data_IF_860337306708
#
_entry.id   IF_860337306708
#
_cell.length_a   1.000
_cell.length_b   1.000
_cell.length_c   1.000
_cell.angle_alpha   90.00
_cell.angle_beta   90.00
_cell.angle_gamma   90.00
#
_symmetry.space_group_name_H-M   'P 1'
#
loop_
_entity.id
_entity.type
_entity.pdbx_description
1 polymer ?
#
# COMPACT_ATOMS: atom_id res chain seq x y z
N UNK A 1 -7.59 14.91 23.50
CA UNK A 1 -8.31 14.48 21.60
C UNK A 1 -6.98 13.54 20.98
N UNK A 2 -5.46 14.09 20.77
CA UNK A 2 -4.58 13.26 20.13
C UNK A 2 -4.53 12.10 20.63
N UNK A 3 -4.31 11.34 21.84
CA UNK A 3 -3.90 10.01 22.20
C UNK A 3 -5.49 8.97 21.83
N UNK A 4 -6.89 9.65 21.71
CA UNK A 4 -7.65 9.53 21.04
C UNK A 4 -7.90 8.81 19.43
N UNK A 5 -7.49 9.66 19.23
CA UNK A 5 -7.31 9.47 17.38
C UNK A 5 -6.26 8.42 17.16
N UNK A 6 -4.86 8.76 18.32
CA UNK A 6 -3.80 7.71 17.90
C UNK A 6 -4.17 6.07 18.13
N UNK A 7 -5.26 5.87 19.68
CA UNK A 7 -5.70 4.96 20.00
C UNK A 7 -6.88 4.60 18.83
N UNK A 8 -7.63 5.03 17.94
CA UNK A 8 -8.30 4.49 17.43
C UNK A 8 -7.77 4.48 15.93
N UNK A 9 -6.44 4.92 15.44
CA UNK A 9 -5.46 4.68 14.34
C UNK A 9 -5.14 3.55 14.68
N UNK A 10 -4.53 3.30 15.65
CA UNK A 10 -3.91 1.67 16.06
C UNK A 10 -4.81 0.59 15.98
N UNK A 11 -5.48 0.80 16.43
CA UNK A 11 -6.91 -0.25 16.41
C UNK A 11 -7.24 -0.55 14.85
N UNK A 12 -7.72 0.79 14.16
CA UNK A 12 -7.97 0.41 12.64
C UNK A 12 -6.94 -0.49 11.96
N UNK A 13 -5.38 0.47 12.01
CA UNK A 13 -4.36 -0.17 11.60
C UNK A 13 -4.12 -2.07 12.16
N UNK A 14 -4.36 -2.25 13.20
CA UNK A 14 -3.81 -3.30 13.61
C UNK A 14 -5.03 -4.20 13.13
N UNK A 15 -6.25 -3.91 13.04
CA UNK A 15 -7.28 -4.64 12.51
C UNK A 15 -7.31 -5.17 10.69
N UNK A 16 -6.54 -4.15 9.73
CA UNK A 16 -5.86 -4.74 8.90
C UNK A 16 -4.93 -5.31 8.92
N UNK A 17 -3.61 -5.34 9.96
CA UNK A 17 -2.90 -5.80 9.72
C UNK A 17 -3.07 -7.68 10.70
N UNK A 18 -4.28 -7.32 11.13
CA UNK A 18 -4.69 -9.20 11.89
C UNK A 18 -4.95 -10.28 10.44
N UNK A 19 -5.10 -9.32 9.25
CA UNK A 19 -5.30 -9.99 8.31
C UNK A 19 -4.35 -11.07 7.63
N UNK A 20 -2.64 -10.44 8.02
CA UNK A 20 -1.03 -11.21 7.93
C UNK A 20 -1.19 -12.60 8.14
N UNK A 21 -2.06 -12.70 9.22
CA UNK A 21 -2.35 -14.45 9.89
C UNK A 21 -3.19 -15.28 8.64
N UNK A 22 -3.51 -14.58 7.69
CA UNK A 22 -4.15 -15.47 6.82
C UNK A 22 -3.23 -15.83 5.90
N UNK A 23 -2.08 -15.43 5.41
CA UNK A 23 -1.10 -15.46 4.19
C UNK A 23 -0.71 -17.20 4.78
N UNK A 24 -0.38 -17.42 5.54
CA UNK A 24 0.08 -18.57 5.23
C UNK A 24 -0.71 -19.66 5.61
N UNK A 25 -2.29 -19.28 5.69
CA UNK A 25 -3.15 -20.29 5.07
C UNK A 25 -3.68 -20.37 3.28
N UNK A 26 -3.22 -18.96 2.59
CA UNK A 26 -2.55 -18.92 1.25
C UNK A 26 -1.54 -19.23 0.66
N UNK A 27 -0.38 -19.25 1.29
CA UNK A 27 0.68 -20.36 1.13
C UNK A 27 0.13 -21.64 0.73
N UNK A 28 -0.22 -22.22 1.71
CA UNK A 28 -0.54 -23.58 1.68
C UNK A 28 -1.23 -24.43 0.94
N UNK A 29 -2.65 -23.21 0.44
CA UNK A 29 -3.36 -23.37 -0.63
C UNK A 29 -2.34 -23.31 -1.74
N UNK A 30 -1.66 -22.44 -2.08
CA UNK A 30 -0.63 -22.32 -3.05
C UNK A 30 0.19 -23.64 -3.40
N UNK A 31 0.86 -23.95 -2.34
CA UNK A 31 1.32 -25.57 -2.35
C UNK A 31 0.65 -26.53 -2.79
N UNK A 32 -0.82 -26.85 -2.38
CA UNK A 32 -1.46 -27.64 -2.89
C UNK A 32 -1.86 -27.66 -4.28
N UNK A 33 -2.09 -26.52 -4.37
CA UNK A 33 -3.27 -26.33 -5.98
C UNK A 33 -1.93 -25.97 -7.44
N UNK A 34 -1.84 -24.80 -6.68
CA UNK A 34 -0.43 -24.46 -8.27
C UNK A 34 0.82 -24.74 -8.23
N UNK A 35 1.42 -24.99 -6.96
CA UNK A 35 2.73 -25.27 -7.03
C UNK A 35 3.72 -24.17 -7.33
N UNK A 36 3.46 -22.92 -7.48
CA UNK A 36 4.19 -22.32 -8.19
C UNK A 36 5.76 -21.80 -7.69
N UNK A 37 6.22 -22.75 -6.55
CA UNK A 37 7.40 -22.28 -5.89
C UNK A 37 7.93 -20.95 -5.58
N UNK A 38 7.08 -20.59 -5.28
CA UNK A 38 7.08 -19.12 -4.25
C UNK A 38 7.63 -19.19 -2.80
N UNK A 39 8.34 -18.54 -2.13
CA UNK A 39 8.72 -18.97 -0.43
C UNK A 39 7.17 -17.91 0.47
N UNK A 40 7.35 -18.98 1.54
CA UNK A 40 6.25 -18.13 2.69
C UNK A 40 6.45 -16.98 2.71
N UNK A 41 8.27 -16.39 3.00
CA UNK A 41 8.17 -15.34 2.80
C UNK A 41 8.19 -14.35 2.07
N UNK A 42 7.64 -14.50 0.28
CA UNK A 42 7.81 -13.61 -0.30
C UNK A 42 5.64 -13.57 -0.35
N UNK A 43 5.26 -14.29 0.02
CA UNK A 43 3.87 -14.24 0.44
C UNK A 43 3.97 -13.41 1.36
N UNK A 44 4.35 -13.26 2.76
CA UNK A 44 4.07 -12.82 3.65
C UNK A 44 4.85 -11.01 3.53
N UNK A 45 5.61 -10.80 2.99
CA UNK A 45 6.56 -9.46 2.45
C UNK A 45 5.15 -8.74 1.69
N UNK A 46 5.15 -10.07 0.28
CA UNK A 46 3.22 -9.13 -0.96
C UNK A 46 2.15 -8.81 0.46
N UNK A 47 2.20 -10.05 1.15
CA UNK A 47 1.04 -9.43 2.05
C UNK A 47 0.75 -8.72 2.73
N UNK A 48 2.08 -8.23 3.44
CA UNK A 48 2.07 -6.74 4.24
C UNK A 48 2.20 -5.81 3.08
N UNK A 49 2.92 -5.96 2.15
CA UNK A 49 2.62 -4.75 1.40
C UNK A 49 1.40 -4.39 0.87
N UNK A 50 0.47 -5.09 0.69
CA UNK A 50 -0.92 -5.33 -0.26
C UNK A 50 -1.77 -4.21 0.96
N UNK A 51 -1.72 -5.14 2.82
CA UNK A 51 -2.69 -4.79 3.64
C UNK A 51 -1.66 -3.71 3.85
N UNK A 52 -0.58 -2.96 3.81
CA UNK A 52 0.04 -1.49 4.10
C UNK A 52 -0.89 -0.64 2.82
N UNK A 53 -0.71 -0.99 1.61
CA UNK A 53 -1.71 -0.08 1.19
C UNK A 53 -3.19 0.74 1.22
N UNK A 54 -3.75 -0.75 1.88
CA UNK A 54 -4.98 -0.82 2.04
C UNK A 54 -5.44 0.32 3.76
N UNK A 55 -3.97 -0.19 4.25
CA UNK A 55 -3.98 1.00 5.74
C UNK A 55 -3.77 2.09 5.79
N UNK A 56 -3.47 3.01 4.06
CA UNK A 56 -3.18 3.76 3.99
C UNK A 56 -4.39 4.46 3.11
N UNK A 57 -5.42 3.55 2.96
CA UNK A 57 -6.36 4.29 2.12
C UNK A 57 -7.91 4.55 3.46
N UNK A 58 -7.37 3.25 4.11
CA UNK A 58 -8.97 2.67 5.34
C UNK A 58 -8.77 3.74 5.96
N UNK A 59 -7.82 4.29 6.57
CA UNK A 59 -7.93 5.43 7.83
C UNK A 59 -8.54 6.91 7.06
N UNK A 60 -7.87 7.20 5.34
CA UNK A 60 -8.30 7.84 5.11
C UNK A 60 -10.08 8.75 4.80
N UNK A 61 -10.54 7.44 4.34
CA UNK A 61 -11.80 6.92 4.09
C UNK A 61 -12.76 6.77 5.30
N UNK A 62 -11.79 6.66 6.83
CA UNK A 62 -12.76 6.71 7.87
C UNK A 62 -12.62 8.05 8.89
N UNK A 63 -12.19 8.94 8.71
CA UNK A 63 -11.49 10.16 9.20
C UNK A 63 -12.30 10.72 10.19
N UNK A 64 -13.67 11.16 9.58
CA UNK A 64 -14.95 11.13 10.52
C UNK A 64 -15.99 10.31 10.73
N UNK A 65 -15.35 9.05 10.80
CA UNK A 65 -16.43 7.59 11.54
C UNK A 65 -17.54 7.97 12.43
N UNK A 66 -16.08 8.23 13.52
CA UNK A 66 -16.64 8.28 14.88
C UNK A 66 -17.60 9.23 15.05
N UNK A 67 -17.34 10.34 14.62
CA UNK A 67 -18.06 11.56 14.52
C UNK A 67 -19.40 11.85 13.94
N UNK A 68 -19.36 10.91 12.91
CA UNK A 68 -20.79 10.55 12.04
C UNK A 68 -21.73 9.72 12.99
N UNK A 69 -20.98 8.91 13.35
CA UNK A 69 -21.34 7.80 14.40
C UNK A 69 -22.38 8.22 15.39
N UNK A 70 -21.67 9.20 16.26
CA UNK A 70 -22.32 9.95 17.15
C UNK A 70 -23.07 10.87 16.88
N UNK A 71 -23.35 11.64 15.80
CA UNK A 71 -23.91 12.83 15.40
C UNK A 71 -23.55 14.05 15.86
N UNK A 72 -22.05 13.81 16.71
CA UNK A 72 -21.00 15.27 16.60
C UNK A 72 -20.57 15.83 15.32
N UNK A 73 -20.57 15.70 14.27
CA UNK A 73 -19.85 16.24 13.60
C UNK A 73 -20.35 17.26 12.66
N UNK A 74 -21.80 17.62 12.93
CA UNK A 74 -22.14 19.05 12.80
C UNK A 74 -21.63 20.08 14.19
N UNK A 75 -21.57 19.28 15.28
CA UNK A 75 -20.95 20.24 15.87
C UNK A 75 -18.99 20.19 16.05
N UNK A 76 -18.94 19.38 15.33
CA UNK A 76 -17.49 19.80 15.42
C UNK A 76 -17.06 20.91 14.06
N UNK A 77 -18.09 21.15 13.33
CA UNK A 77 -17.46 22.12 12.62
C UNK A 77 -18.62 23.37 13.05
N UNK A 78 -18.93 23.46 14.07
CA UNK A 78 -19.58 24.96 14.49
C UNK A 78 -18.53 25.08 15.56
N UNK A 79 -17.46 24.59 15.49
CA UNK A 79 -16.48 24.93 17.03
C UNK A 79 -15.99 26.39 16.22
N UNK A 80 -15.53 26.75 16.60
CA UNK A 80 -14.25 27.70 16.26
C UNK A 80 -13.17 27.88 16.29
N UNK A 81 -12.85 26.45 15.87
CA UNK A 81 -11.38 25.88 15.17
C UNK A 81 -11.16 25.91 14.00
N UNK A 82 -9.93 26.50 13.50
CA UNK A 82 -9.75 26.80 11.85
C UNK A 82 -10.11 25.22 11.41
N UNK A 83 -9.94 25.26 10.06
CA UNK A 83 -9.77 24.28 9.69
C UNK A 83 -8.68 23.39 9.46
N UNK A 84 -7.72 24.14 8.94
CA UNK A 84 -6.09 23.41 9.08
C UNK A 84 -5.83 23.20 10.31
N UNK A 85 -5.93 23.71 11.41
CA UNK A 85 -6.29 22.56 12.37
C UNK A 85 -6.79 21.24 12.81
N UNK A 86 -7.82 21.65 12.11
CA UNK A 86 -8.70 20.47 12.69
C UNK A 86 -8.45 19.40 11.32
N UNK A 87 -7.82 19.91 10.13
CA UNK A 87 -6.63 18.92 9.35
C UNK A 87 -5.46 18.04 9.74
N UNK A 88 -5.02 19.58 10.69
CA UNK A 88 -3.65 18.53 11.52
C UNK A 88 -3.46 17.74 12.41
N UNK A 89 -5.01 18.22 13.11
CA UNK A 89 -5.01 16.89 14.49
C UNK A 89 -5.38 16.00 14.16
N UNK A 90 -6.08 15.95 12.86
CA UNK A 90 -6.46 14.51 12.77
C UNK A 90 -5.48 14.00 11.72
N UNK A 91 -5.13 13.97 11.07
CA UNK A 91 -4.14 13.70 9.57
C UNK A 91 -2.68 13.39 10.14
N UNK A 92 -2.42 14.13 11.05
CA UNK A 92 -0.85 13.74 11.74
C UNK A 92 -0.58 12.48 12.81
N UNK A 93 -1.85 11.67 13.76
CA UNK A 93 -1.34 10.60 14.15
C UNK A 93 -1.29 9.75 13.33
N UNK A 94 -1.78 9.83 12.54
CA UNK A 94 -2.41 8.69 11.32
C UNK A 94 -1.10 8.89 10.42
N UNK A 95 -0.44 9.79 9.90
CA UNK A 95 0.30 9.98 8.70
C UNK A 95 1.84 9.53 9.66
N UNK A 96 2.04 9.59 11.33
CA UNK A 96 2.90 8.68 11.89
C UNK A 96 2.84 7.68 11.62
N UNK A 97 1.58 6.62 12.15
CA UNK A 97 1.71 5.52 12.85
C UNK A 97 1.89 4.71 10.99
N UNK A 98 1.26 5.28 10.02
CA UNK A 98 1.50 4.47 8.69
C UNK A 98 2.82 4.86 8.04
N UNK A 99 3.40 6.10 8.45
CA UNK A 99 5.23 5.99 8.10
C UNK A 99 6.25 5.10 9.23
N UNK A 100 5.69 5.26 10.29
CA UNK A 100 6.30 3.94 11.36
C UNK A 100 6.01 2.51 11.06
N UNK A 101 4.73 2.16 10.67
CA UNK A 101 4.62 0.74 9.88
C UNK A 101 5.56 0.60 8.30
N UNK A 102 5.68 1.47 7.74
CA UNK A 102 6.25 1.79 6.88
C UNK A 102 7.50 1.35 6.62
N UNK A 103 7.99 2.16 7.94
CA UNK A 103 9.29 1.82 7.97
C UNK A 103 9.95 0.66 8.78
N UNK A 104 8.95 0.06 9.36
CA UNK A 104 8.91 -1.25 10.24
C UNK A 104 9.33 -1.89 8.90
N UNK A 105 8.40 -2.08 7.68
CA UNK A 105 8.15 -2.94 6.22
C UNK A 105 9.52 -3.26 6.02
N UNK A 106 10.20 -1.95 5.76
CA UNK A 106 11.49 -2.11 5.13
C UNK A 106 12.22 -2.45 5.84
N UNK A 107 12.44 -2.94 7.20
CA UNK A 107 13.44 -3.63 8.35
C UNK A 107 12.89 -5.30 7.21
N UNK A 108 11.82 -5.41 7.21
CA UNK A 108 11.93 -6.72 6.43
C UNK A 108 11.81 -6.51 5.54
N UNK A 109 12.56 -5.82 4.42
CA UNK A 109 12.71 -5.78 3.02
C UNK A 109 11.87 -5.78 2.10
N UNK A 110 10.68 -5.03 2.82
CA UNK A 110 9.42 -4.29 1.74
C UNK A 110 9.22 -2.99 1.19
N UNK A 111 10.60 -2.72 0.26
CA UNK A 111 10.41 -1.67 -0.30
C UNK A 111 8.91 -0.56 -0.93
N UNK A 112 8.36 0.16 -0.56
CA UNK A 112 7.59 0.50 -0.90
C UNK A 112 7.51 1.80 -2.26
N UNK A 113 8.28 2.40 -1.97
CA UNK A 113 8.45 3.50 -2.75
C UNK A 113 10.27 3.54 -3.10
N UNK A 114 10.44 4.57 -4.07
CA UNK A 114 12.18 4.83 -4.38
C UNK A 114 12.18 5.97 -3.20
N UNK A 115 12.51 5.99 -2.47
CA UNK A 115 12.54 7.48 -1.70
C UNK A 115 11.81 7.65 -0.76
N UNK A 116 12.24 7.87 0.39
CA UNK A 116 11.43 8.68 1.54
C UNK A 116 10.33 9.77 1.80
N UNK A 117 10.98 10.63 1.15
CA UNK A 117 9.93 11.91 0.36
C UNK A 117 9.09 11.54 -0.16
N UNK A 118 8.94 10.38 -1.29
CA UNK A 118 7.79 10.20 -2.16
C UNK A 118 6.84 8.99 -1.23
N UNK A 119 7.33 8.38 -0.66
CA UNK A 119 6.54 7.34 0.50
C UNK A 119 5.73 8.85 1.10
N UNK A 120 6.29 9.35 2.15
CA UNK A 120 5.41 10.96 2.67
C UNK A 120 4.76 11.44 2.23
N UNK A 121 4.71 11.94 1.38
CA UNK A 121 4.26 13.01 0.45
C UNK A 121 3.02 12.24 -0.39
N UNK A 122 3.31 10.75 -0.71
CA UNK A 122 1.61 10.10 -1.08
C UNK A 122 1.21 9.29 0.26
N UNK A 123 1.25 9.17 1.38
CA UNK A 123 0.67 9.16 2.87
C UNK A 123 0.07 10.63 2.95
N UNK A 124 1.09 11.63 3.17
CA UNK A 124 0.06 13.15 3.52
C UNK A 124 -1.00 13.40 2.37
N UNK A 125 -0.60 13.26 0.98
CA UNK A 125 -1.78 13.41 -0.33
C UNK A 125 -3.04 12.43 -0.45
N UNK A 126 -2.81 11.55 0.17
CA UNK A 126 -4.00 10.28 0.57
C UNK A 126 -4.61 10.50 1.72
N UNK A 127 -4.21 11.45 2.85
CA UNK A 127 -4.84 11.94 4.10
C UNK A 127 -5.66 13.29 3.89
N UNK A 128 -5.51 13.69 3.20
CA UNK A 128 -5.22 15.15 2.64
C UNK A 128 -6.76 14.96 1.88
N UNK A 129 -6.53 14.11 0.94
CA UNK A 129 -7.51 13.94 -0.30
C UNK A 129 -9.03 13.04 1.12
N UNK A 130 -8.32 12.29 2.04
CA UNK A 130 -9.65 11.34 2.44
C UNK A 130 -10.02 12.29 3.51
N UNK A 131 -9.16 13.33 3.91
CA UNK A 131 -10.24 14.43 4.82
C UNK A 131 -11.06 15.35 4.22
N UNK A 132 -10.61 15.77 3.04
CA UNK A 132 -11.54 16.93 2.01
C UNK A 132 -13.20 16.21 1.34
N UNK A 133 -12.95 14.33 1.39
CA UNK A 133 -13.96 13.55 0.70
C UNK A 133 -14.79 13.71 2.46
N UNK A 134 -14.17 13.20 3.68
CA UNK A 134 -14.82 13.63 4.78
C UNK A 134 -15.75 14.65 4.95
N UNK A 135 -15.12 16.13 4.59
CA UNK A 135 -15.88 17.07 4.99
C UNK A 135 -17.07 17.17 3.67
N UNK A 136 -16.98 16.45 2.19
CA UNK A 136 -17.92 16.83 1.26
C UNK A 136 -19.30 15.89 1.70
N UNK A 137 -19.16 14.95 2.62
CA UNK A 137 -19.59 13.71 3.14
C UNK A 137 -19.92 12.59 2.07
N UNK A 138 -19.20 11.71 2.90
CA UNK A 138 -19.15 10.19 2.28
C UNK A 138 -20.50 9.43 2.09
N UNK A 139 -21.51 10.15 1.71
CA UNK A 139 -22.78 9.49 1.55
C UNK A 139 -22.17 8.64 -0.41
N UNK A 140 -21.91 9.04 -0.68
CA UNK A 140 -21.40 8.59 -1.88
C UNK A 140 -20.35 7.29 -2.79
N UNK A 141 -20.81 6.45 -2.92
CA UNK A 141 -19.76 5.47 -3.06
C UNK A 141 -18.76 5.76 -4.45
N UNK A 142 -19.00 6.20 -5.54
CA UNK A 142 -18.76 7.08 -6.78
C UNK A 142 -17.03 8.04 -5.70
N UNK A 143 -17.53 8.94 -4.89
CA UNK A 143 -16.73 9.59 -4.23
C UNK A 143 -15.66 8.92 -3.72
N UNK A 144 -15.71 7.42 -2.80
CA UNK A 144 -14.84 6.86 -2.21
C UNK A 144 -14.35 6.27 -3.46
N UNK A 145 -14.86 5.51 -4.56
CA UNK A 145 -14.00 4.88 -5.70
C UNK A 145 -12.64 6.47 -6.61
N UNK A 146 -12.96 7.28 -6.52
CA UNK A 146 -11.81 8.41 -7.08
C UNK A 146 -10.86 8.37 -6.11
N UNK A 147 -10.81 7.80 -4.95
CA UNK A 147 -9.80 7.85 -4.32
C UNK A 147 -8.39 6.46 -4.80
N UNK A 148 -9.29 5.47 -5.06
CA UNK A 148 -9.20 4.25 -5.27
C UNK A 148 -8.04 4.47 -6.61
N UNK A 149 -8.77 5.23 -7.47
CA UNK A 149 -8.25 5.43 -8.93
C UNK A 149 -6.27 6.01 -8.73
N UNK A 150 -6.35 6.79 -8.03
CA UNK A 150 -4.67 7.52 -7.89
C UNK A 150 -3.83 6.50 -7.30
N UNK A 151 -4.09 5.55 -5.99
CA UNK A 151 -3.61 4.69 -5.34
C UNK A 151 -3.28 3.65 -6.30
N UNK A 152 -4.32 3.46 -7.31
CA UNK A 152 -4.12 1.96 -8.05
C UNK A 152 -2.90 2.29 -9.07
N UNK A 153 -3.50 3.57 -9.60
CA UNK A 153 -2.17 4.13 -11.15
C UNK A 153 -0.64 4.17 -10.55
N UNK A 154 -0.59 4.59 -8.96
CA UNK A 154 0.63 4.85 -8.52
C UNK A 154 1.39 3.00 -7.94
N UNK A 155 -0.04 2.24 -7.77
CA UNK A 155 0.69 1.06 -7.44
C UNK A 155 1.20 -0.06 -9.09
N UNK A 156 0.06 0.90 -10.06
CA UNK A 156 0.94 0.37 -11.17
C UNK A 156 2.15 0.45 -11.57
N UNK A 157 2.52 1.02 -10.48
CA UNK A 157 4.10 2.27 -11.29
C UNK A 157 5.23 1.10 -10.22
N UNK A 158 5.29 0.35 -9.42
CA UNK A 158 5.92 -0.58 -9.59
C UNK A 158 6.78 -1.45 -10.43
N UNK A 159 8.11 -1.92 -10.10
CA UNK A 159 9.02 -1.34 -11.42
C UNK A 159 9.40 -2.32 -12.01
N UNK A 160 9.24 -1.23 -13.41
CA UNK A 160 9.42 -2.47 -14.46
C UNK A 160 10.66 -3.41 -14.19
N UNK A 161 11.75 -3.16 -13.39
CA UNK A 161 12.99 -3.46 -12.63
C UNK A 161 12.91 -4.67 -11.99
N UNK A 162 11.61 -5.24 -11.16
CA UNK A 162 11.86 -5.79 -10.88
C UNK A 162 11.17 -7.49 -11.69
N UNK A 163 10.94 -7.01 -12.68
CA UNK A 163 10.24 -8.03 -13.96
C UNK A 163 12.12 -7.73 -14.75
N UNK A 164 12.34 -6.84 -14.81
CA UNK A 164 14.11 -7.23 -15.65
C UNK A 164 15.03 -7.44 -15.12
N UNK A 165 15.13 -7.84 -12.94
CA UNK A 165 15.77 -8.42 -12.45
C UNK A 165 15.10 -10.05 -12.68
N UNK A 166 14.09 -10.25 -13.18
CA UNK A 166 13.34 -11.66 -12.70
C UNK A 166 13.74 -12.14 -14.36
N UNK A 167 13.71 -11.21 -15.39
CA UNK A 167 14.08 -11.88 -16.74
C UNK A 167 15.98 -11.77 -16.91
N UNK A 168 16.54 -11.01 -16.32
CA UNK A 168 17.54 -11.31 -16.34
C UNK A 168 18.49 -12.92 -15.61
N UNK A 169 17.77 -12.97 -14.37
CA UNK A 169 18.37 -14.05 -13.52
C UNK A 169 17.37 -15.10 -14.65
N UNK A 170 16.46 -15.17 -15.19
CA UNK A 170 16.31 -16.37 -16.39
C UNK A 170 17.26 -16.37 -17.36
N UNK A 171 17.76 -15.44 -17.50
CA UNK A 171 18.71 -14.98 -18.83
C UNK A 171 19.94 -15.39 -18.28
N UNK A 172 20.24 -15.83 -17.03
CA UNK A 172 21.98 -16.18 -16.74
C UNK A 172 21.66 -17.63 -16.51
N UNK A 173 20.46 -18.45 -16.83
CA UNK A 173 20.54 -19.57 -16.37
C UNK A 173 21.90 -20.43 -17.79
N UNK A 174 22.33 -21.60 -17.69
CA UNK A 174 23.26 -21.85 -18.80
C UNK A 174 22.04 -21.87 -20.04
N UNK A 175 22.56 -21.06 -20.82
CA UNK A 175 21.82 -21.47 -22.61
C UNK A 175 22.95 -22.43 -22.95
N UNK A 176 22.19 -23.79 -22.99
CA UNK A 176 23.28 -24.94 -23.45
C UNK A 176 23.70 -24.65 -24.48
N UNK A 177 25.12 -24.73 -24.51
CA UNK A 177 25.94 -24.63 -26.23
C UNK A 177 25.29 -25.21 -27.39
N UNK A 178 24.07 -24.29 -27.84
CA UNK A 178 23.66 -25.00 -28.80
C UNK A 178 23.73 -23.64 -30.27
N UNK A 179 24.60 -22.62 -30.27
CA UNK A 179 24.13 -21.85 -30.97
C UNK A 179 26.03 -21.88 -31.42
N UNK A 180 26.33 -22.98 -31.90
CA UNK A 180 27.39 -22.92 -33.05
C UNK A 180 27.40 -23.80 -34.02
N UNK A 181 27.62 -23.51 -35.43
CA UNK A 181 27.08 -22.26 -36.52
C UNK A 181 26.73 -22.23 -37.43
N UNK A 182 25.61 -21.36 -37.86
CA UNK A 182 24.90 -21.46 -38.90
C UNK A 182 25.60 -20.44 -40.13
N UNK A 183 26.74 -20.17 -39.49
CA UNK A 183 27.53 -18.84 -40.57
C UNK A 183 28.76 -19.93 -41.27
N UNK A 184 29.01 -20.55 -41.99
CA UNK A 184 29.68 -21.74 -43.02
C UNK A 184 29.71 -21.65 -44.08
N UNK A 185 27.78 -21.24 -44.64
CA UNK A 185 27.42 -21.84 -46.20
C UNK A 185 27.88 -20.45 -47.30
N UNK A 186 27.99 -19.17 -46.89
CA UNK A 186 27.78 -18.33 -47.54
C UNK A 186 29.55 -18.15 -47.67
N UNK A 187 30.75 -18.68 -48.21
CA UNK A 187 31.58 -18.27 -48.20
C UNK A 187 33.06 -19.83 -48.76
N UNK A 188 32.59 -20.38 -49.97
CA UNK A 188 33.62 -20.67 -51.11
C UNK A 188 32.93 -21.46 -52.23
N UNK A 189 33.74 -21.41 -53.36
CA UNK A 189 32.88 -22.35 -54.51
C UNK A 189 31.94 -21.78 -55.04
#
# INVERSE_FOLDING_TARGET
>A
MIAHEFRMTLSQFGGVMTFLAVMPLVYLLDISVRRTGVSLADYIIGGYGLLWLISVIYPGCNIFRSEVRDGSLEYLLSLPIGRSDLLLWKTLPRILILYLAAEVGSLFGVEFFTGRELLLSFIVFTQSCGFILGLVGMGSWKARCILFLPVCTIWDMRPSRVRERRLASYAVGPLPAMAVPVIRIFSGA
#
